data_IF_874798843289
#
_entry.id   IF_874798843289
#
_cell.length_a   1.000
_cell.length_b   1.000
_cell.length_c   1.000
_cell.angle_alpha   90.00
_cell.angle_beta   90.00
_cell.angle_gamma   90.00
#
_symmetry.space_group_name_H-M   'P 1'
#
loop_
_entity.id
_entity.type
_entity.pdbx_description
1 polymer ?
#
# COMPACT_ATOMS: atom_id res chain seq x y z
N UNK A 1 1.25 -2.63 -5.50
CA UNK A 1 2.28 -3.17 -4.56
C UNK A 1 0.95 -3.43 -3.16
N UNK A 2 -0.51 -3.08 -3.03
CA UNK A 2 -1.22 -4.07 -1.93
C UNK A 2 -2.19 -4.15 -3.22
N UNK A 3 -2.78 -5.46 -2.82
CA UNK A 3 -4.13 -5.99 -3.49
C UNK A 3 -5.04 -6.46 -2.35
N UNK A 4 -6.11 -5.95 -2.33
CA UNK A 4 -7.27 -6.43 -1.28
C UNK A 4 -7.11 -6.10 0.11
N UNK A 5 -6.25 -5.82 0.78
CA UNK A 5 -5.38 -5.53 1.38
C UNK A 5 -4.32 -6.30 2.11
N UNK A 6 -4.02 -7.14 1.15
CA UNK A 6 -2.94 -7.92 0.99
C UNK A 6 -1.54 -7.26 0.76
N UNK A 7 -0.10 -7.45 1.08
CA UNK A 7 0.85 -6.76 0.40
C UNK A 7 1.18 -8.07 -0.76
N UNK A 8 1.92 -7.76 -1.83
CA UNK A 8 2.08 -8.24 -2.70
C UNK A 8 3.80 -8.20 -2.87
N UNK A 9 4.38 -9.34 -2.32
CA UNK A 9 5.69 -9.60 -1.41
C UNK A 9 6.55 -9.27 -2.53
N UNK A 10 6.24 -9.71 -3.71
CA UNK A 10 7.33 -9.74 -4.80
C UNK A 10 7.11 -8.54 -5.11
N UNK A 11 6.67 -7.68 -5.04
CA UNK A 11 6.63 -5.96 -5.43
C UNK A 11 7.26 -5.28 -4.73
N UNK A 12 6.65 -5.54 -3.09
CA UNK A 12 7.44 -4.90 -2.29
C UNK A 12 8.97 -5.36 -1.71
N UNK A 13 9.17 -6.70 -2.15
CA UNK A 13 10.97 -6.97 -1.95
C UNK A 13 11.68 -6.09 -2.80
N UNK A 14 11.05 -5.79 -4.31
CA UNK A 14 11.31 -5.47 -5.46
C UNK A 14 11.80 -3.69 -4.88
N UNK A 15 10.70 -3.18 -4.38
CA UNK A 15 10.81 -1.37 -4.32
C UNK A 15 11.68 -1.51 -2.61
N UNK A 16 11.69 -2.34 -1.86
CA UNK A 16 12.73 -2.28 -1.05
C UNK A 16 11.28 -1.83 0.31
N UNK A 17 10.23 -2.00 0.26
CA UNK A 17 9.02 -1.54 1.03
C UNK A 17 8.69 -2.59 2.03
N UNK A 18 8.57 -2.11 3.49
CA UNK A 18 8.68 -3.16 4.41
C UNK A 18 6.78 -3.04 4.35
N UNK A 19 6.09 -3.80 5.48
CA UNK A 19 4.31 -3.70 5.18
C UNK A 19 4.27 -2.59 6.38
N UNK A 20 5.33 -2.50 7.36
CA UNK A 20 4.70 -1.36 8.21
C UNK A 20 5.15 0.24 7.81
N UNK A 21 5.94 0.09 6.53
CA UNK A 21 5.99 1.66 5.43
C UNK A 21 4.41 1.95 4.94
N UNK A 22 4.51 0.69 3.86
CA UNK A 22 3.09 0.52 3.54
C UNK A 22 1.77 0.67 4.58
N UNK A 23 1.12 0.38 5.59
CA UNK A 23 0.56 0.66 6.62
C UNK A 23 0.60 2.19 7.05
N UNK A 24 2.29 2.67 7.35
CA UNK A 24 2.77 4.23 7.47
C UNK A 24 1.88 5.05 6.39
N UNK A 25 2.23 4.84 5.33
CA UNK A 25 1.92 5.50 3.77
C UNK A 25 0.09 5.73 4.09
N UNK A 26 -0.44 4.21 3.80
CA UNK A 26 -1.84 4.61 4.23
C UNK A 26 -2.45 5.34 5.48
N UNK A 27 -2.21 5.67 6.35
CA UNK A 27 -2.43 6.41 7.67
C UNK A 27 -2.00 7.24 7.53
N UNK A 28 -0.86 7.81 6.48
CA UNK A 28 -1.15 9.21 5.78
C UNK A 28 -2.00 10.13 5.25
N UNK A 29 -2.80 8.45 4.18
CA UNK A 29 -4.03 9.53 3.86
C UNK A 29 -5.09 8.88 4.23
N UNK A 30 -5.09 8.87 5.92
CA UNK A 30 -6.55 8.78 6.48
C UNK A 30 -7.30 6.70 6.34
N UNK A 31 -6.14 6.05 5.81
CA UNK A 31 -6.69 4.76 6.47
C UNK A 31 -5.92 4.05 7.10
N UNK A 32 -7.01 3.65 7.89
CA UNK A 32 -6.66 3.12 9.61
C UNK A 32 -6.08 2.15 9.30
N UNK A 33 -6.20 0.85 8.46
CA UNK A 33 -5.71 -1.07 8.04
C UNK A 33 -5.41 -0.57 6.64
N UNK A 34 -4.55 -1.55 6.23
CA UNK A 34 -4.50 -2.11 4.64
C UNK A 34 -5.74 -3.08 4.18
N UNK A 35 -6.25 -3.45 5.03
CA UNK A 35 -7.60 -4.03 5.24
C UNK A 35 -8.86 -3.85 4.57
N UNK A 36 -8.59 -2.23 4.72
CA UNK A 36 -9.65 -1.29 3.79
C UNK A 36 -9.15 -0.58 2.60
N UNK A 37 -8.27 -1.18 1.74
CA UNK A 37 -7.45 -0.78 1.04
C UNK A 37 -7.77 -2.16 -0.49
N UNK A 38 -8.19 -1.57 -1.35
CA UNK A 38 -8.75 -2.72 -2.68
C UNK A 38 -7.35 -2.88 -3.39
N UNK A 39 -6.91 -1.25 -3.81
CA UNK A 39 -5.67 -1.43 -4.16
C UNK A 39 -4.31 -0.84 -3.90
N UNK A 40 -3.04 -0.46 -3.91
CA UNK A 40 -2.18 -0.39 -3.55
C UNK A 40 -1.09 0.40 -4.35
N UNK A 41 -1.02 1.20 -5.57
CA UNK A 41 -0.34 1.59 -6.61
C UNK A 41 0.81 2.44 -6.22
N UNK A 42 2.43 1.88 -6.35
CA UNK A 42 3.13 2.70 -6.81
C UNK A 42 3.81 3.55 -7.86
N UNK A 43 3.96 4.93 -7.55
CA UNK A 43 3.58 5.90 -8.90
C UNK A 43 5.69 6.19 -8.92
N UNK A 44 5.46 6.61 -10.30
CA UNK A 44 6.82 6.97 -10.38
C UNK A 44 7.65 7.44 -9.94
N UNK A 45 7.25 9.19 -9.27
CA UNK A 45 7.52 9.47 -7.87
C UNK A 45 8.14 8.64 -6.94
N UNK A 46 7.59 7.20 -6.69
CA UNK A 46 7.87 6.82 -5.46
C UNK A 46 6.64 6.88 -4.64
N UNK A 47 5.93 7.67 -4.59
CA UNK A 47 4.82 7.92 -3.72
C UNK A 47 3.67 6.78 -3.67
N UNK A 48 3.37 6.47 -2.94
CA UNK A 48 1.80 4.95 -3.12
C UNK A 48 0.59 6.07 -3.00
N UNK A 49 -0.19 5.66 -3.95
CA UNK A 49 -1.90 5.92 -3.86
C UNK A 49 -2.75 4.94 -3.40
N UNK A 50 -3.76 5.01 -2.65
CA UNK A 50 -4.57 4.38 -2.29
C UNK A 50 -5.61 3.95 -2.80
N UNK A 51 -6.39 2.90 -2.99
CA UNK A 51 -7.75 3.15 -3.11
C UNK A 51 -8.82 1.88 -2.47
N UNK A 52 -9.17 2.66 -1.67
CA UNK A 52 -10.12 2.09 -0.67
C UNK A 52 -11.52 0.89 -1.59
N UNK A 53 -11.47 -0.72 -0.70
CA UNK A 53 -12.69 -1.05 -1.12
C UNK A 53 -14.40 -0.09 -0.52
N UNK A 54 -15.08 -0.57 -1.84
CA UNK A 54 -16.35 -0.33 -1.25
C UNK A 54 -16.75 -0.59 0.13
#
# INVERSE_FOLDING_TARGET
>A
VVEDGKVIERNARRERLTVGELAAAARGQGIASLDQVRWGVLETSGSISFIRKE
#
